data_IF_690812620805
#
_entry.id   IF_690812620805
#
_cell.length_a   1.000
_cell.length_b   1.000
_cell.length_c   1.000
_cell.angle_alpha   90.00
_cell.angle_beta   90.00
_cell.angle_gamma   90.00
#
_symmetry.space_group_name_H-M   'P 1'
#
loop_
_entity.id
_entity.type
_entity.pdbx_description
1 polymer ?
#
# COMPACT_ATOMS: atom_id res chain seq x y z
N UNK A 1 -18.28 -14.14 -6.80
CA UNK A 1 -18.92 -12.87 -6.78
C UNK A 1 -18.46 -12.03 -8.35
N UNK A 2 -18.92 -11.17 -8.78
CA UNK A 2 -18.73 -10.99 -10.28
C UNK A 2 -18.68 -8.50 -9.68
N UNK A 3 -17.91 -8.63 -10.98
CA UNK A 3 -17.56 -7.23 -10.32
C UNK A 3 -18.84 -6.47 -10.80
N UNK A 4 -19.74 -6.88 -11.42
CA UNK A 4 -20.59 -6.40 -11.48
C UNK A 4 -21.83 -6.12 -10.08
N UNK A 5 -21.54 -6.79 -9.28
CA UNK A 5 -22.23 -7.42 -8.05
C UNK A 5 -21.85 -6.08 -7.01
N UNK A 6 -20.86 -4.67 -7.75
CA UNK A 6 -20.02 -3.45 -7.19
C UNK A 6 -20.63 -2.63 -7.60
N UNK A 7 -21.01 -2.28 -8.73
CA UNK A 7 -21.45 -1.54 -9.74
C UNK A 7 -22.05 -0.67 -9.09
N UNK A 8 -22.13 0.65 -9.32
CA UNK A 8 -23.24 1.94 -8.94
C UNK A 8 -23.27 2.83 -9.55
N UNK A 9 -24.27 3.83 -9.77
CA UNK A 9 -24.15 5.22 -10.62
C UNK A 9 -23.31 6.07 -9.76
N UNK A 10 -22.09 6.75 -10.28
CA UNK A 10 -21.28 7.93 -9.96
C UNK A 10 -21.20 8.85 -11.02
N UNK A 11 -22.08 9.89 -10.59
CA UNK A 11 -22.38 11.39 -11.33
C UNK A 11 -20.24 12.01 -11.24
N UNK A 12 -20.13 12.22 -12.20
CA UNK A 12 -18.32 12.38 -12.34
C UNK A 12 -18.95 14.28 -11.33
N UNK A 13 -19.57 14.73 -11.64
CA UNK A 13 -19.29 15.83 -10.06
C UNK A 13 -19.33 15.68 -9.41
N UNK A 14 -19.51 14.42 -8.74
CA UNK A 14 -19.37 14.11 -7.21
C UNK A 14 -17.87 13.59 -7.16
N UNK A 15 -16.94 13.60 -7.90
CA UNK A 15 -15.50 12.92 -8.09
C UNK A 15 -14.55 14.21 -7.43
N UNK A 16 -14.10 14.12 -6.33
CA UNK A 16 -13.34 15.06 -6.13
C UNK A 16 -11.88 15.24 -6.80
N UNK A 17 -11.80 15.86 -7.97
CA UNK A 17 -10.46 15.95 -8.36
C UNK A 17 -9.16 16.48 -8.03
N UNK A 18 -9.16 17.15 -6.37
CA UNK A 18 -8.41 18.22 -5.74
C UNK A 18 -8.93 17.99 -4.27
N UNK A 19 -7.87 17.52 -3.30
CA UNK A 19 -8.25 17.70 -2.19
C UNK A 19 -8.77 19.21 -1.38
N UNK A 20 -9.79 19.02 -0.14
CA UNK A 20 -9.69 20.51 0.19
C UNK A 20 -8.58 20.78 0.09
N UNK A 21 -8.78 22.60 0.58
CA UNK A 21 -7.49 23.23 1.48
C UNK A 21 -7.58 22.62 2.79
N UNK A 22 -8.40 22.95 3.57
CA UNK A 22 -8.53 22.14 4.88
C UNK A 22 -9.32 20.72 4.73
N UNK A 23 -7.94 19.49 5.07
CA UNK A 23 -8.15 18.71 5.09
C UNK A 23 -9.46 17.81 6.10
N UNK A 24 -8.95 18.77 7.07
CA UNK A 24 -10.63 18.37 8.20
C UNK A 24 -11.58 18.53 8.62
N UNK A 25 -12.01 19.50 7.53
CA UNK A 25 -13.13 20.25 6.97
C UNK A 25 -13.91 18.75 6.20
N UNK A 26 -13.84 17.96 5.46
CA UNK A 26 -13.99 16.62 4.69
C UNK A 26 -15.32 16.19 5.29
N UNK A 27 -16.00 15.66 4.81
CA UNK A 27 -17.28 15.36 4.76
C UNK A 27 -16.96 13.73 5.39
N UNK A 28 -17.54 13.04 6.76
CA UNK A 28 -17.26 11.64 7.16
C UNK A 28 -19.12 11.12 6.77
N UNK A 29 -18.83 9.80 6.49
CA UNK A 29 -20.05 9.06 6.59
C UNK A 29 -19.24 8.13 7.50
N UNK A 30 -19.98 7.78 8.70
CA UNK A 30 -20.32 6.32 9.59
C UNK A 30 -21.60 5.71 8.74
N UNK A 31 -21.32 4.25 9.04
CA UNK A 31 -21.77 3.07 9.26
C UNK A 31 -21.44 2.30 10.34
N UNK A 32 -22.93 1.88 10.61
CA UNK A 32 -22.93 0.90 11.79
C UNK A 32 -23.13 -0.36 10.78
N UNK A 33 -21.78 -1.71 11.06
CA UNK A 33 -21.61 -2.68 10.71
C UNK A 33 -22.91 -3.42 10.89
N UNK A 34 -23.69 -3.82 12.00
CA UNK A 34 -24.57 -4.54 12.55
C UNK A 34 -25.90 -4.14 12.14
N UNK A 35 -26.11 -2.93 12.07
CA UNK A 35 -27.77 -2.32 11.85
C UNK A 35 -28.05 -1.43 10.30
N UNK A 36 -26.59 -1.52 9.41
CA UNK A 36 -26.57 -0.59 8.24
C UNK A 36 -27.46 0.88 8.55
N UNK A 37 -26.71 1.57 10.08
CA UNK A 37 -26.87 2.78 10.42
C UNK A 37 -26.27 3.64 9.84
N UNK A 38 -26.58 4.80 8.89
CA UNK A 38 -26.19 5.65 8.25
C UNK A 38 -26.02 7.11 9.21
N UNK A 39 -24.87 7.55 9.18
CA UNK A 39 -24.82 9.01 9.87
C UNK A 39 -23.68 10.00 9.08
N UNK A 40 -24.19 11.17 8.79
CA UNK A 40 -23.50 12.15 7.83
C UNK A 40 -22.81 13.00 9.33
N UNK A 41 -21.65 12.82 8.88
CA UNK A 41 -20.61 14.19 9.87
C UNK A 41 -19.54 15.24 9.37
N UNK A 42 -18.63 15.50 10.17
CA UNK A 42 -17.09 16.20 9.50
C UNK A 42 -16.35 14.87 10.11
N UNK A 43 -14.87 15.06 9.08
CA UNK A 43 -13.87 14.10 10.10
C UNK A 43 -13.34 14.24 11.15
N UNK A 44 -13.52 15.89 11.64
CA UNK A 44 -13.70 16.14 13.64
C UNK A 44 -14.12 15.25 14.26
N UNK A 45 -15.27 14.82 14.03
CA UNK A 45 -16.57 13.92 14.82
C UNK A 45 -15.72 12.33 14.87
N UNK A 46 -14.33 11.89 14.04
CA UNK A 46 -14.07 10.62 14.20
C UNK A 46 -13.64 10.56 15.65
N UNK A 47 -13.15 12.22 16.40
CA UNK A 47 -12.52 11.99 18.10
C UNK A 47 -13.58 11.64 18.68
N UNK A 48 -14.92 11.53 18.56
CA UNK A 48 -15.96 11.12 19.42
C UNK A 48 -16.03 9.69 19.25
N UNK A 49 -15.74 9.46 18.18
CA UNK A 49 -16.04 7.26 18.43
C UNK A 49 -14.86 6.82 18.47
N UNK A 50 -14.02 7.17 19.01
CA UNK A 50 -12.40 6.69 19.45
C UNK A 50 -13.00 6.41 21.05
N UNK A 51 -12.50 5.29 21.46
CA UNK A 51 -13.18 4.65 23.02
C UNK A 51 -11.07 4.61 23.54
N UNK A 52 -10.95 5.13 24.90
CA UNK A 52 -9.83 4.95 25.25
C UNK A 52 -9.25 2.90 25.25
N UNK A 53 -8.01 3.15 24.45
CA UNK A 53 -7.62 2.13 24.08
C UNK A 53 -7.99 1.61 22.88
N UNK A 54 -8.87 2.28 21.98
CA UNK A 54 -8.47 2.13 20.56
C UNK A 54 -7.16 2.46 20.14
N UNK A 55 -6.96 1.54 19.01
CA UNK A 55 -5.61 1.47 17.87
C UNK A 55 -5.63 2.24 16.36
N UNK A 56 -5.34 3.14 16.55
CA UNK A 56 -5.19 3.74 15.27
C UNK A 56 -3.81 3.22 14.14
N UNK A 57 -4.22 2.36 13.40
CA UNK A 57 -3.25 2.13 12.52
C UNK A 57 -2.79 2.63 11.31
N UNK A 58 -2.10 3.99 10.91
CA UNK A 58 -1.90 4.53 9.83
C UNK A 58 -0.49 3.79 8.67
N UNK A 59 -1.04 3.95 7.78
CA UNK A 59 -0.55 3.31 6.60
C UNK A 59 0.54 4.56 6.25
N UNK A 60 1.88 4.58 6.87
CA UNK A 60 2.97 5.65 6.43
C UNK A 60 3.90 4.69 5.31
N UNK A 61 3.85 4.92 4.17
CA UNK A 61 4.25 4.66 2.98
C UNK A 61 5.78 5.23 2.52
N UNK A 62 6.74 4.66 3.01
CA UNK A 62 7.98 5.43 2.09
C UNK A 62 8.58 4.69 1.10
N UNK A 63 8.83 5.35 -0.46
CA UNK A 63 9.38 4.98 -1.17
C UNK A 63 10.81 4.40 -0.87
N UNK A 64 11.41 3.75 -1.23
CA UNK A 64 12.43 2.84 -1.66
C UNK A 64 12.92 2.34 -3.07
N UNK A 65 14.09 3.39 -3.50
CA UNK A 65 14.73 2.75 -4.89
C UNK A 65 15.23 1.34 -4.78
N UNK A 66 14.48 0.10 -4.69
CA UNK A 66 14.54 -0.79 -4.17
C UNK A 66 14.84 -2.02 -5.48
N UNK A 67 15.17 -1.03 -7.09
CA UNK A 67 15.16 -2.09 -7.71
C UNK A 67 16.27 -2.18 -8.81
N UNK A 68 17.17 -3.17 -8.21
CA UNK A 68 18.64 -3.73 -9.10
C UNK A 68 18.37 -4.70 -10.10
N UNK A 69 18.88 -4.59 -11.14
CA UNK A 69 18.69 -5.67 -11.93
C UNK A 69 20.47 -6.09 -12.10
N UNK A 70 20.69 -7.68 -12.58
CA UNK A 70 21.92 -8.14 -12.74
C UNK A 70 21.80 -9.24 -13.81
N UNK A 71 22.60 -9.56 -13.46
CA UNK A 71 23.21 -11.76 -14.18
C UNK A 71 23.42 -12.30 -13.42
N UNK A 72 22.94 -13.77 -13.67
CA UNK A 72 23.90 -15.14 -12.82
C UNK A 72 24.62 -15.13 -13.81
N UNK A 73 26.34 -16.11 -12.78
CA UNK A 73 27.40 -16.15 -13.80
C UNK A 73 26.88 -17.45 -14.93
N UNK A 74 25.65 -17.74 -15.24
CA UNK A 74 25.32 -18.05 -16.68
C UNK A 74 24.37 -17.80 -18.01
N UNK A 75 25.19 -16.04 -17.40
CA UNK A 75 24.62 -15.15 -18.32
C UNK A 75 23.46 -14.61 -18.01
N UNK A 76 22.27 -15.11 -17.26
CA UNK A 76 20.62 -14.99 -17.51
C UNK A 76 20.70 -13.91 -17.04
N UNK A 77 19.78 -13.26 -16.54
CA UNK A 77 18.81 -12.03 -16.12
C UNK A 77 18.24 -12.01 -15.07
N UNK A 78 18.74 -11.55 -14.07
CA UNK A 78 17.37 -11.23 -12.48
C UNK A 78 17.18 -9.71 -12.63
N UNK A 79 16.25 -9.80 -11.62
CA UNK A 79 15.68 -8.26 -11.03
C UNK A 79 15.36 -8.77 -9.70
N UNK A 80 15.91 -8.02 -8.92
CA UNK A 80 15.38 -7.91 -7.29
C UNK A 80 15.05 -7.06 -6.73
N UNK A 81 13.61 -6.81 -5.96
CA UNK A 81 13.38 -6.03 -5.60
C UNK A 81 13.35 -6.28 -3.82
N UNK A 82 14.33 -5.07 -3.32
CA UNK A 82 14.20 -4.94 -2.19
C UNK A 82 13.11 -4.68 -1.50
N UNK A 83 12.98 -5.53 -0.25
CA UNK A 83 11.53 -5.40 0.64
C UNK A 83 12.45 -4.47 2.05
N UNK A 84 13.36 -4.79 2.66
CA UNK A 84 13.85 -4.09 3.70
C UNK A 84 15.21 -4.52 3.69
N UNK A 85 15.74 -3.69 4.89
CA UNK A 85 17.14 -3.82 4.98
C UNK A 85 17.40 -4.61 6.36
N UNK A 86 18.06 -5.56 6.50
CA UNK A 86 18.35 -6.17 7.93
C UNK A 86 19.30 -5.80 8.81
N UNK A 87 20.21 -5.26 7.65
CA UNK A 87 21.48 -4.54 8.28
C UNK A 87 22.12 -3.90 7.28
N UNK A 88 23.34 -3.64 7.32
CA UNK A 88 24.48 -2.76 6.75
C UNK A 88 24.89 -3.14 5.40
N UNK A 89 24.71 -4.51 5.51
CA UNK A 89 25.06 -5.52 4.38
C UNK A 89 24.33 -6.43 3.62
N UNK A 90 23.43 -6.73 4.53
CA UNK A 90 22.11 -7.33 3.85
C UNK A 90 20.42 -7.07 3.88
N UNK A 91 20.03 -7.45 3.01
CA UNK A 91 18.52 -7.48 2.56
C UNK A 91 18.02 -8.60 2.47
N UNK A 92 16.33 -8.19 2.86
CA UNK A 92 15.18 -9.17 2.08
C UNK A 92 14.78 -8.65 0.89
N UNK A 93 14.97 -9.14 0.05
CA UNK A 93 14.18 -9.49 -1.19
C UNK A 93 13.83 -10.12 -2.11
N UNK A 94 12.95 -9.96 -2.88
CA UNK A 94 12.07 -10.89 -3.67
C UNK A 94 12.91 -11.02 -4.83
N UNK A 95 13.24 -11.82 -5.74
CA UNK A 95 14.41 -12.48 -7.02
C UNK A 95 13.33 -12.61 -7.60
N UNK A 96 12.92 -11.93 -9.20
CA UNK A 96 12.67 -12.35 -10.54
C UNK A 96 13.46 -13.39 -11.08
N UNK A 97 13.29 -14.09 -11.75
CA UNK A 97 14.48 -15.17 -12.29
C UNK A 97 13.85 -16.21 -13.25
N UNK A 98 14.41 -16.60 -14.56
CA UNK A 98 13.38 -17.80 -15.34
C UNK A 98 13.91 -19.16 -14.18
N UNK A 99 15.28 -19.28 -13.66
CA UNK A 99 15.22 -20.31 -12.84
C UNK A 99 16.17 -19.52 -11.31
N UNK A 100 15.38 -19.87 -10.33
CA UNK A 100 15.97 -18.98 -8.85
C UNK A 100 17.48 -19.46 -8.78
N UNK A 101 18.64 -18.43 -8.46
CA UNK A 101 19.93 -18.77 -7.60
C UNK A 101 19.38 -19.70 -6.50
N UNK A 102 20.20 -20.85 -6.35
CA UNK A 102 20.34 -21.68 -5.51
C UNK A 102 21.36 -20.80 -3.77
N UNK A 103 20.70 -21.00 -3.11
CA UNK A 103 21.85 -20.47 -1.73
C UNK A 103 23.13 -20.78 -2.13
N UNK A 104 24.07 -19.38 -1.49
CA UNK A 104 25.54 -19.15 -2.11
C UNK A 104 25.74 -18.92 -3.17
N UNK A 105 24.98 -18.68 -4.03
CA UNK A 105 25.49 -18.22 -5.73
C UNK A 105 25.64 -16.84 -5.21
N UNK A 106 26.94 -16.77 -5.78
CA UNK A 106 27.02 -15.23 -6.79
C UNK A 106 26.73 -14.75 -7.43
N UNK A 107 25.90 -13.37 -8.06
CA UNK A 107 25.29 -13.00 -8.81
C UNK A 107 25.81 -11.15 -9.16
N UNK A 108 25.89 -10.95 -10.18
CA UNK A 108 26.67 -9.46 -10.22
C UNK A 108 25.55 -9.20 -10.49
N UNK A 109 25.18 -7.78 -9.88
CA UNK A 109 24.32 -6.48 -9.76
C UNK A 109 25.13 -5.43 -10.81
N UNK A 110 24.29 -5.29 -11.93
CA UNK A 110 24.47 -3.74 -12.67
C UNK A 110 24.08 -2.93 -11.99
N UNK A 111 24.68 -1.95 -12.91
CA UNK A 111 23.77 -0.51 -12.87
C UNK A 111 23.23 -0.65 -13.65
#
# INVERSE_FOLDING_TARGET
MRVTDFSFELPESLIAHYPMPERSSCRLLSLDGPTGALTHGTFTDLLDKLNPGDLLVFNNTRVIPARLFGRKASGGKIEVLVERMLDDKRILAHIRASKAPKPGRRTAAGR
#
